data_IF_837979431461
#
_entry.id   IF_837979431461
#
_cell.length_a   1.000
_cell.length_b   1.000
_cell.length_c   1.000
_cell.angle_alpha   90.00
_cell.angle_beta   90.00
_cell.angle_gamma   90.00
#
_symmetry.space_group_name_H-M   'P 1'
#
loop_
_entity.id
_entity.type
_entity.pdbx_description
1 polymer ?
#
# COMPACT_ATOMS: atom_id res chain seq x y z
N UNK A 1 36.91 88.47 0.22
CA UNK A 1 36.59 86.76 -0.63
C UNK A 1 36.09 85.92 0.28
N UNK A 2 34.81 85.26 0.69
CA UNK A 2 34.50 84.49 1.50
C UNK A 2 34.29 83.68 0.53
N UNK A 3 34.78 81.94 1.66
CA UNK A 3 34.90 80.81 0.59
C UNK A 3 33.62 79.85 1.62
N UNK A 4 32.79 79.72 1.01
CA UNK A 4 31.36 78.71 1.47
C UNK A 4 32.44 77.37 1.25
N UNK A 5 31.86 76.52 2.32
CA UNK A 5 31.99 74.74 2.09
C UNK A 5 30.66 74.26 2.38
N UNK A 6 30.58 73.74 1.62
CA UNK A 6 29.77 72.62 1.19
C UNK A 6 29.55 71.77 2.02
N UNK A 7 29.05 71.14 2.70
CA UNK A 7 28.58 70.41 3.84
C UNK A 7 27.78 68.92 3.22
N UNK A 8 27.97 68.21 2.08
CA UNK A 8 27.46 66.99 1.96
C UNK A 8 26.83 66.00 2.83
N UNK A 9 25.93 65.75 3.22
CA UNK A 9 25.65 64.56 4.25
C UNK A 9 24.97 63.46 3.43
N UNK A 10 25.86 62.28 3.55
CA UNK A 10 25.52 61.35 2.92
C UNK A 10 24.23 60.69 3.73
N UNK A 11 23.18 60.41 3.68
CA UNK A 11 22.14 59.61 4.56
C UNK A 11 22.01 57.82 4.19
N UNK A 12 22.69 57.31 4.58
CA UNK A 12 22.77 55.88 4.90
C UNK A 12 21.66 54.79 4.95
N UNK A 13 20.76 54.02 4.03
CA UNK A 13 19.48 53.84 4.14
C UNK A 13 19.84 52.12 4.77
N UNK A 14 19.75 51.83 5.69
CA UNK A 14 20.12 50.59 6.16
C UNK A 14 18.99 49.56 5.44
N UNK A 15 18.88 48.75 4.55
CA UNK A 15 17.70 48.26 4.26
C UNK A 15 17.75 46.76 4.88
N UNK A 16 16.96 46.76 6.27
CA UNK A 16 17.00 45.52 6.97
C UNK A 16 16.24 44.47 6.33
N UNK A 17 16.40 43.58 6.30
CA UNK A 17 16.03 42.30 5.40
C UNK A 17 14.74 41.19 6.67
N UNK A 18 13.35 41.72 6.26
CA UNK A 18 12.60 40.97 7.28
C UNK A 18 13.11 39.59 6.01
N UNK A 19 13.66 38.63 7.41
CA UNK A 19 13.62 36.82 7.18
C UNK A 19 12.49 36.43 7.47
N UNK A 20 11.31 36.22 6.28
CA UNK A 20 10.06 35.43 6.74
C UNK A 20 10.52 33.92 7.21
N UNK A 21 10.88 33.82 8.35
CA UNK A 21 10.85 32.64 8.98
C UNK A 21 9.01 31.91 8.77
N UNK A 22 9.33 30.80 7.44
CA UNK A 22 8.43 30.01 7.64
C UNK A 22 8.44 28.95 8.83
N UNK A 23 7.79 28.93 9.77
CA UNK A 23 7.50 27.76 11.20
C UNK A 23 6.91 26.62 10.16
N UNK A 24 7.88 25.49 10.52
CA UNK A 24 7.49 24.32 9.96
C UNK A 24 6.00 23.87 9.87
N UNK A 25 5.10 23.51 8.99
CA UNK A 25 4.18 23.18 8.78
C UNK A 25 3.97 22.07 9.88
N UNK A 26 3.08 21.83 11.39
CA UNK A 26 2.92 21.10 11.54
C UNK A 26 2.07 19.48 10.48
N UNK A 27 2.71 18.80 10.40
CA UNK A 27 2.09 17.67 9.46
C UNK A 27 0.44 17.36 10.53
N UNK A 28 -0.45 17.83 9.60
CA UNK A 28 -1.34 17.55 10.22
C UNK A 28 -1.73 16.40 9.91
N UNK A 29 -2.54 15.79 10.84
CA UNK A 29 -3.34 14.87 11.40
C UNK A 29 -4.07 13.73 10.35
N UNK A 30 -3.60 12.53 10.30
CA UNK A 30 -4.57 11.66 9.46
C UNK A 30 -5.82 12.08 9.26
N UNK A 31 -6.28 12.31 8.07
CA UNK A 31 -7.84 12.99 7.49
C UNK A 31 -8.85 11.88 7.91
N UNK A 32 -9.66 12.40 8.42
CA UNK A 32 -10.67 11.28 9.22
C UNK A 32 -11.08 10.46 7.49
N UNK A 33 -10.95 9.38 7.43
CA UNK A 33 -11.63 8.99 5.97
C UNK A 33 -13.08 8.26 6.57
N UNK A 34 -13.70 8.44 5.27
CA UNK A 34 -15.16 7.84 5.38
C UNK A 34 -15.35 6.57 4.83
N UNK A 35 -14.22 6.01 3.74
CA UNK A 35 -14.78 4.99 2.87
C UNK A 35 -13.35 4.35 3.46
N UNK A 36 -13.12 2.84 2.56
CA UNK A 36 -11.95 1.89 2.74
C UNK A 36 -12.61 1.46 1.26
N UNK A 37 -11.06 1.29 0.21
CA UNK A 37 -11.61 -0.36 -0.33
C UNK A 37 -10.03 -0.58 -0.50
N UNK A 38 -10.42 -1.95 -0.47
CA UNK A 38 -9.60 -2.81 -0.28
C UNK A 38 -9.30 -3.71 -1.61
N UNK A 39 -8.21 -4.28 -2.02
CA UNK A 39 -7.59 -4.58 -3.31
C UNK A 39 -6.88 -6.11 -2.79
N UNK A 40 -7.28 -6.86 -3.24
CA UNK A 40 -6.51 -8.22 -3.03
C UNK A 40 -5.37 -8.50 -3.94
N UNK A 41 -4.45 -9.37 -3.65
CA UNK A 41 -3.31 -9.84 -4.48
C UNK A 41 -3.64 -11.18 -5.65
N UNK A 42 -2.42 -12.03 -6.12
CA UNK A 42 -2.50 -12.70 -6.83
C UNK A 42 -3.06 -13.72 -6.06
N UNK A 43 -3.61 -14.52 -7.28
CA UNK A 43 -4.65 -16.49 -6.21
C UNK A 43 -5.21 -16.29 -5.31
N UNK A 44 -5.72 -14.77 -5.17
CA UNK A 44 -6.74 -14.61 -4.21
C UNK A 44 -8.02 -13.80 -4.68
N UNK A 45 -8.98 -13.74 -4.31
CA UNK A 45 -10.24 -12.73 -4.17
C UNK A 45 -10.40 -11.70 -3.30
N UNK A 46 -11.90 -11.21 -3.72
CA UNK A 46 -12.24 -10.28 -2.29
C UNK A 46 -12.50 -10.94 -1.21
N UNK A 47 -12.63 -11.82 -0.85
CA UNK A 47 -13.31 -13.10 -0.19
C UNK A 47 -12.00 -12.71 0.98
N UNK A 48 -11.07 -12.88 0.80
CA UNK A 48 -10.08 -12.70 1.42
C UNK A 48 -9.49 -11.81 2.36
N UNK A 49 -10.41 -10.67 2.22
CA UNK A 49 -10.71 -9.63 3.27
C UNK A 49 -12.45 -10.11 4.46
N UNK A 50 -12.72 -11.51 3.94
CA UNK A 50 -13.86 -11.39 4.63
C UNK A 50 -14.19 -10.84 6.42
N UNK A 51 -12.88 -11.26 6.85
CA UNK A 51 -12.64 -11.06 8.14
C UNK A 51 -12.01 -9.66 8.95
N UNK A 52 -11.90 -8.94 8.20
CA UNK A 52 -11.43 -7.28 8.08
C UNK A 52 -12.64 -6.66 7.75
N UNK A 53 -13.48 -6.47 6.94
CA UNK A 53 -14.77 -5.87 6.49
C UNK A 53 -15.63 -5.91 7.60
N UNK A 54 -16.16 -6.52 8.61
CA UNK A 54 -16.70 -6.82 9.27
C UNK A 54 -16.13 -5.65 10.18
N UNK A 55 -15.37 -5.92 10.71
CA UNK A 55 -14.35 -4.76 11.87
C UNK A 55 -14.70 -3.15 11.25
N UNK A 56 -14.12 -2.75 10.12
CA UNK A 56 -13.84 -1.57 9.11
C UNK A 56 -15.61 -0.75 9.12
N UNK A 57 -16.78 -2.49 9.02
CA UNK A 57 -18.04 -1.45 8.98
C UNK A 57 -18.45 -1.02 10.42
N UNK A 58 -18.15 -1.53 11.75
CA UNK A 58 -18.21 -1.58 12.48
C UNK A 58 -18.29 -0.57 13.49
N UNK A 59 -16.57 -0.22 12.68
CA UNK A 59 -16.24 1.62 13.01
C UNK A 59 -16.55 2.54 11.97
N UNK A 60 -17.46 2.45 11.47
CA UNK A 60 -18.79 3.23 11.03
C UNK A 60 -17.83 3.71 9.68
N UNK A 61 -16.89 2.73 8.62
CA UNK A 61 -16.71 2.97 7.77
C UNK A 61 -17.52 2.56 6.45
N UNK A 62 -17.33 2.91 4.90
CA UNK A 62 -18.18 2.47 4.04
C UNK A 62 -17.05 1.42 3.45
N UNK A 63 -16.78 0.76 3.18
CA UNK A 63 -16.02 -0.56 2.97
C UNK A 63 -16.53 -1.01 1.66
N UNK A 64 -15.12 -1.08 0.54
CA UNK A 64 -15.54 -1.70 -0.58
C UNK A 64 -14.62 -2.73 -0.98
N UNK A 65 -14.77 -3.97 -1.27
CA UNK A 65 -13.43 -5.08 -1.45
C UNK A 65 -13.85 -4.95 -3.29
N UNK A 66 -12.69 -4.71 -3.98
CA UNK A 66 -12.54 -4.86 -5.77
C UNK A 66 -12.24 -6.15 -5.63
N UNK A 67 -12.80 -6.82 -7.08
CA UNK A 67 -12.79 -7.82 -7.54
C UNK A 67 -11.61 -8.16 -8.79
N UNK A 68 -10.35 -7.81 -8.19
CA UNK A 68 -9.47 -7.30 -8.65
C UNK A 68 -9.36 -8.38 -10.69
N UNK A 69 -9.23 -8.32 -11.38
CA UNK A 69 -9.15 -9.18 -12.31
C UNK A 69 -8.53 -10.33 -12.95
N UNK A 70 -7.16 -9.68 -12.47
CA UNK A 70 -5.32 -10.27 -12.61
C UNK A 70 -5.31 -10.99 -13.59
N UNK A 71 -5.47 -10.39 -14.79
CA UNK A 71 -5.40 -10.21 -15.63
C UNK A 71 -4.22 -9.55 -16.71
N UNK A 72 -4.58 -8.47 -16.10
CA UNK A 72 -3.46 -7.33 -16.65
C UNK A 72 -2.93 -6.41 -15.19
N UNK A 73 -2.39 -5.34 -15.60
CA UNK A 73 -1.72 -4.99 -14.52
C UNK A 73 -2.78 -3.12 -14.79
N UNK A 74 -3.21 -2.66 -16.16
CA UNK A 74 -3.96 -2.12 -16.65
C UNK A 74 -5.33 -2.12 -16.36
N UNK A 75 -5.81 -3.56 -16.45
CA UNK A 75 -7.10 -3.74 -15.86
C UNK A 75 -7.40 -3.70 -14.63
N UNK A 76 -6.24 -4.34 -13.96
CA UNK A 76 -6.84 -4.21 -12.23
C UNK A 76 -6.37 -2.81 -11.94
N UNK A 77 -5.87 -1.62 -12.32
CA UNK A 77 -6.15 -0.86 -12.46
C UNK A 77 -7.47 0.39 -12.64
N UNK A 78 -7.76 -0.13 -13.65
CA UNK A 78 -8.90 0.71 -14.63
C UNK A 78 -10.51 -0.14 -13.29
N UNK A 79 -10.08 -1.23 -12.98
CA UNK A 79 -11.33 -2.28 -12.12
C UNK A 79 -10.56 -0.98 -10.78
N UNK A 80 -10.06 -0.92 -10.14
CA UNK A 80 -9.91 -0.01 -8.88
C UNK A 80 -10.29 1.44 -9.10
N UNK A 81 -9.93 2.09 -10.03
CA UNK A 81 -10.16 3.17 -10.22
C UNK A 81 -11.86 3.59 -10.52
N UNK A 82 -12.25 2.66 -10.85
CA UNK A 82 -13.60 2.34 -11.12
C UNK A 82 -14.54 2.45 -9.78
N UNK A 83 -14.11 1.37 -8.98
CA UNK A 83 -14.76 1.65 -7.34
C UNK A 83 -14.05 3.04 -6.66
N UNK A 84 -12.85 3.26 -7.03
CA UNK A 84 -12.99 5.01 -5.87
C UNK A 84 -13.68 5.70 -6.94
N UNK A 85 -13.94 5.90 -8.24
CA UNK A 85 -14.94 6.94 -8.66
C UNK A 85 -16.25 7.04 -8.13
N UNK A 86 -16.56 5.67 -7.23
CA UNK A 86 -18.01 5.61 -6.90
C UNK A 86 -17.94 5.97 -5.26
N UNK A 87 -16.51 6.03 -4.74
CA UNK A 87 -16.50 6.52 -3.43
C UNK A 87 -17.05 8.12 -3.02
N UNK A 88 -17.36 8.57 -2.43
CA UNK A 88 -18.28 9.58 -1.39
C UNK A 88 -17.19 10.39 -0.90
N UNK A 89 -16.13 10.32 -0.99
CA UNK A 89 -15.21 11.31 0.20
C UNK A 89 -13.72 10.50 0.21
N UNK A 90 -13.34 10.85 1.19
CA UNK A 90 -11.91 10.80 1.50
C UNK A 90 -11.72 9.23 2.27
N UNK A 91 -10.86 8.64 1.48
CA UNK A 91 -11.04 7.26 1.25
C UNK A 91 -9.18 6.27 1.50
N UNK A 92 -9.31 5.55 2.67
CA UNK A 92 -8.12 4.51 2.49
C UNK A 92 -7.75 3.89 1.36
N UNK A 93 -6.75 3.41 1.09
CA UNK A 93 -6.61 2.56 0.05
C UNK A 93 -5.79 1.79 0.34
N UNK A 94 -6.17 0.47 0.44
CA UNK A 94 -5.53 -0.64 0.99
C UNK A 94 -5.24 -1.97 0.17
N UNK A 95 -3.93 -2.62 0.18
CA UNK A 95 -4.07 -3.69 -0.39
C UNK A 95 -3.13 -4.65 0.44
N UNK A 96 -3.26 -5.72 -0.33
CA UNK A 96 -2.42 -7.13 -0.25
C UNK A 96 -1.60 -7.65 -1.35
N UNK A 97 -0.85 -7.94 -0.68
CA UNK A 97 0.52 -8.73 -1.61
C UNK A 97 0.67 -8.26 -3.16
N UNK A 98 0.31 -8.72 -4.37
CA UNK A 98 0.47 -7.71 -5.59
C UNK A 98 -0.52 -6.58 -5.20
N UNK A 99 -1.38 -6.37 -5.22
CA UNK A 99 -2.23 -5.71 -4.81
C UNK A 99 -1.80 -4.10 -4.62
N UNK A 100 -0.70 -4.47 -3.83
CA UNK A 100 0.08 -3.23 -3.58
C UNK A 100 0.36 -3.00 -5.03
N UNK A 101 0.85 -3.55 -5.86
CA UNK A 101 1.73 -2.56 -7.35
C UNK A 101 0.30 -1.79 -7.67
N UNK A 102 -1.26 -1.96 -7.80
CA UNK A 102 -2.20 -1.31 -8.06
C UNK A 102 -2.30 -0.68 -7.32
N UNK A 103 -2.26 -0.42 -6.09
CA UNK A 103 -2.54 1.09 -5.09
C UNK A 103 -1.42 2.00 -4.99
N UNK A 104 0.01 1.29 -5.63
CA UNK A 104 0.66 2.40 -5.80
C UNK A 104 0.83 3.10 -7.32
N UNK A 105 -0.15 2.57 -8.10
CA UNK A 105 0.02 3.45 -9.27
C UNK A 105 -1.37 4.39 -9.36
N UNK A 106 -2.39 3.69 -8.44
CA UNK A 106 -4.13 4.70 -8.49
C UNK A 106 -4.22 5.13 -7.48
N UNK A 107 -3.24 5.26 -6.35
CA UNK A 107 -3.44 6.02 -5.21
C UNK A 107 -3.04 6.89 -5.05
N UNK A 108 -2.37 8.07 -6.16
CA UNK A 108 -2.36 9.41 -7.02
C UNK A 108 -3.90 10.14 -6.97
N UNK A 109 -4.73 9.50 -6.94
CA UNK A 109 -6.35 9.65 -6.82
C UNK A 109 -6.23 10.75 -6.04
N UNK A 110 -7.16 12.04 -6.02
CA UNK A 110 -7.31 13.17 -5.22
C UNK A 110 -8.20 12.42 -3.76
N UNK A 111 -9.03 11.61 -4.33
CA UNK A 111 -9.80 11.04 -3.04
C UNK A 111 -9.09 9.97 -1.82
N UNK A 112 -7.84 9.49 -2.15
CA UNK A 112 -7.01 8.62 -1.53
C UNK A 112 -6.47 9.58 -0.60
N UNK A 113 -6.22 9.37 0.26
CA UNK A 113 -5.63 10.36 1.49
C UNK A 113 -4.96 9.10 2.19
N UNK A 114 -4.61 7.80 2.37
CA UNK A 114 -3.99 7.51 2.51
C UNK A 114 -3.61 5.86 2.14
N UNK A 115 -2.91 5.53 2.11
CA UNK A 115 -2.45 3.94 1.62
C UNK A 115 -1.90 2.54 2.78
N UNK A 116 -2.36 2.04 2.70
CA UNK A 116 -1.86 0.63 3.66
C UNK A 116 -1.78 -0.76 3.05
N UNK A 117 -0.57 -1.03 2.98
CA UNK A 117 -0.04 -2.38 2.72
C UNK A 117 0.14 -3.30 3.53
N UNK A 118 -0.46 -4.42 2.81
CA UNK A 118 -0.76 -5.85 4.24
C UNK A 118 0.46 -6.79 3.43
N UNK A 119 1.60 -7.38 3.66
CA UNK A 119 2.43 -8.72 3.27
C UNK A 119 2.89 -8.09 1.71
N UNK A 120 2.54 -6.48 1.18
CA UNK A 120 2.61 -6.04 -0.31
C UNK A 120 3.72 -5.59 -0.85
N UNK A 121 3.84 -5.46 -1.84
CA UNK A 121 4.62 -5.37 -3.15
C UNK A 121 4.59 -3.59 -2.82
N UNK A 122 5.55 -2.55 -3.38
CA UNK A 122 5.49 -1.09 -3.03
C UNK A 122 6.50 -0.47 -4.19
N UNK A 123 6.11 -0.53 -5.58
CA UNK A 123 7.26 -0.59 -6.26
C UNK A 123 7.06 0.47 -6.89
N UNK A 124 8.70 1.61 -6.97
CA UNK A 124 8.55 2.82 -7.65
C UNK A 124 8.09 3.04 -8.48
N UNK A 125 8.19 4.22 -9.54
CA UNK A 125 7.61 4.55 -10.63
C UNK A 125 8.75 3.88 -12.00
N UNK A 126 8.24 2.83 -12.48
CA UNK A 126 9.69 2.77 -13.95
C UNK A 126 9.76 1.43 -13.13
N UNK A 127 9.64 1.18 -11.81
CA UNK A 127 10.74 -0.23 -10.86
C UNK A 127 10.97 -1.56 -12.13
N UNK A 128 11.57 -2.38 -11.68
CA UNK A 128 11.16 -3.71 -12.16
C UNK A 128 11.57 -4.39 -10.83
N UNK A 129 10.49 -4.46 -10.27
CA UNK A 129 9.58 -5.15 -9.14
C UNK A 129 10.57 -6.71 -8.68
N UNK A 130 10.61 -7.47 -9.87
CA UNK A 130 11.34 -8.74 -9.92
C UNK A 130 12.62 -8.71 -9.88
N UNK A 131 13.21 -7.86 -10.48
CA UNK A 131 14.71 -7.67 -10.57
C UNK A 131 15.01 -7.05 -8.74
N UNK A 132 14.17 -6.17 -8.05
CA UNK A 132 14.13 -5.80 -7.07
C UNK A 132 14.03 -7.02 -5.86
N UNK A 133 13.13 -7.91 -6.30
CA UNK A 133 12.58 -8.90 -5.36
C UNK A 133 13.59 -10.09 -5.20
N UNK A 134 14.53 -10.08 -6.32
CA UNK A 134 15.75 -10.90 -6.37
C UNK A 134 16.78 -10.86 -5.88
N UNK A 135 16.77 -9.63 -5.06
CA UNK A 135 18.04 -9.31 -4.35
C UNK A 135 17.52 -9.41 -2.58
N UNK A 136 16.71 -10.29 -2.36
CA UNK A 136 16.32 -10.92 -1.36
C UNK A 136 15.87 -12.71 -1.78
N UNK A 137 16.39 -13.65 -0.84
CA UNK A 137 16.04 -15.21 -0.53
C UNK A 137 14.46 -15.12 -0.81
N UNK A 138 14.34 -16.16 -1.88
CA UNK A 138 13.25 -16.53 -2.67
C UNK A 138 12.20 -17.01 -1.76
N UNK A 139 10.44 -16.77 -1.86
CA UNK A 139 9.74 -17.27 -0.91
C UNK A 139 9.61 -18.37 -1.44
N UNK A 140 9.39 -19.80 -0.44
CA UNK A 140 9.16 -20.96 -0.29
C UNK A 140 7.44 -21.46 -1.68
N UNK A 141 6.90 -20.73 -1.16
CA UNK A 141 5.34 -20.50 -2.41
C UNK A 141 5.98 -20.20 -3.45
N UNK A 142 7.11 -20.16 -4.26
CA UNK A 142 7.20 -19.73 -5.63
C UNK A 142 7.65 -21.03 -6.45
N UNK A 143 8.16 -22.29 -5.49
CA UNK A 143 8.21 -23.79 -5.67
C UNK A 143 7.16 -24.23 -6.26
N UNK A 144 5.71 -23.86 -6.35
CA UNK A 144 4.18 -24.58 -6.62
C UNK A 144 3.57 -23.65 -7.51
N UNK A 145 4.24 -22.72 -7.93
CA UNK A 145 3.58 -22.22 -9.17
C UNK A 145 3.36 -22.78 -10.30
N UNK A 146 2.13 -23.36 -10.27
CA UNK A 146 1.81 -24.05 -12.06
C UNK A 146 1.42 -22.93 -12.67
N UNK A 147 1.49 -23.18 -14.25
CA UNK A 147 1.24 -22.65 -15.16
C UNK A 147 0.65 -23.14 -16.49
N UNK A 148 -0.60 -22.56 -16.68
CA UNK A 148 -1.24 -23.41 -17.70
C UNK A 148 -2.09 -22.29 -18.80
N UNK A 149 -1.93 -22.34 -19.86
CA UNK A 149 -2.19 -20.85 -20.70
C UNK A 149 -1.80 -19.81 -20.28
N UNK A 150 -0.71 -19.48 -19.86
CA UNK A 150 -0.74 -17.92 -19.71
C UNK A 150 -0.98 -17.15 -18.30
N UNK A 151 -1.48 -18.09 -17.54
CA UNK A 151 -2.37 -17.92 -16.12
C UNK A 151 -1.81 -19.19 -15.13
N UNK A 152 -1.17 -18.39 -14.03
CA UNK A 152 -0.87 -18.92 -13.01
C UNK A 152 -1.82 -19.65 -11.50
N UNK A 153 -1.37 -20.40 -11.08
CA UNK A 153 -2.11 -20.92 -10.20
C UNK A 153 -1.07 -21.34 -8.96
N UNK A 154 -1.71 -21.98 -7.68
CA UNK A 154 -0.57 -22.17 -6.70
C UNK A 154 -0.92 -23.58 -6.69
N UNK A 155 -0.35 -24.61 -6.75
CA UNK A 155 -0.37 -26.04 -6.27
C UNK A 155 -0.96 -26.02 -4.89
N UNK A 156 -1.81 -27.52 -4.42
CA UNK A 156 -2.43 -27.21 -3.13
C UNK A 156 -1.38 -27.37 -1.99
N UNK A 157 -0.26 -27.71 -1.93
CA UNK A 157 0.44 -28.31 -1.27
C UNK A 157 1.31 -26.88 -0.75
N UNK A 158 1.82 -26.24 -1.83
CA UNK A 158 1.85 -24.71 -2.13
C UNK A 158 1.67 -23.73 -1.15
N UNK A 159 0.21 -23.75 -1.40
CA UNK A 159 -0.63 -22.83 -1.48
C UNK A 159 -1.43 -22.96 0.56
N UNK A 160 -1.66 -24.18 0.78
CA UNK A 160 -1.91 -24.72 2.23
C UNK A 160 -0.49 -24.11 3.42
N UNK A 161 0.70 -24.75 2.78
CA UNK A 161 1.60 -24.82 3.59
C UNK A 161 2.67 -23.29 3.45
N UNK A 162 2.83 -22.64 2.44
CA UNK A 162 3.48 -21.29 2.00
C UNK A 162 2.27 -19.97 2.21
N UNK A 163 1.77 -20.37 1.46
CA UNK A 163 1.18 -19.18 0.80
C UNK A 163 -0.23 -18.97 2.14
N UNK A 164 -0.89 -19.93 2.71
CA UNK A 164 -2.16 -19.85 3.58
C UNK A 164 -1.08 -20.66 5.33
N UNK A 165 0.26 -20.45 5.21
CA UNK A 165 0.68 -20.45 6.71
C UNK A 165 0.07 -19.69 8.01
N UNK A 166 0.12 -20.38 8.55
CA UNK A 166 -0.43 -19.81 9.80
C UNK A 166 -2.20 -19.25 9.81
N UNK A 167 -3.10 -19.89 8.62
CA UNK A 167 -4.13 -20.26 8.55
C UNK A 167 -4.90 -21.30 9.35
N UNK A 168 -6.31 -20.93 9.51
CA UNK A 168 -6.54 -21.98 10.03
C UNK A 168 -7.29 -22.80 8.91
N UNK A 169 -6.65 -24.79 9.25
CA UNK A 169 -6.78 -25.63 7.89
C UNK A 169 -8.06 -25.28 6.99
N UNK A 170 -8.85 -25.17 7.87
CA UNK A 170 -10.44 -25.62 6.95
C UNK A 170 -10.80 -24.29 6.37
N UNK A 171 -10.28 -23.09 6.60
CA UNK A 171 -10.03 -21.46 6.05
C UNK A 171 -9.40 -21.21 4.67
N UNK A 172 -8.25 -22.23 4.97
CA UNK A 172 -6.93 -22.18 4.00
C UNK A 172 -7.36 -22.86 3.49
N UNK A 173 -8.06 -24.35 3.28
CA UNK A 173 -8.99 -24.86 1.68
C UNK A 173 -10.03 -24.33 0.97
N UNK A 174 -10.56 -23.51 1.44
CA UNK A 174 -11.64 -22.59 1.16
C UNK A 174 -11.05 -21.54 0.50
N UNK A 175 -10.19 -20.86 0.94
CA UNK A 175 -9.45 -19.82 -0.05
C UNK A 175 -8.71 -20.26 -1.28
N UNK A 176 -7.99 -22.06 -0.64
CA UNK A 176 -7.33 -22.56 -1.98
C UNK A 176 -8.71 -22.98 -3.18
N UNK A 177 -10.16 -23.54 -2.62
CA UNK A 177 -10.78 -23.47 -3.54
C UNK A 177 -10.65 -22.40 -4.66
N UNK A 178 -11.17 -21.11 -4.49
CA UNK A 178 -11.64 -19.50 -5.06
C UNK A 178 -10.32 -19.23 -5.28
N UNK A 179 -9.13 -19.51 -5.01
CA UNK A 179 -8.14 -19.06 -6.00
C UNK A 179 -8.27 -18.65 -7.00
N UNK A 180 -8.14 -17.85 -7.76
CA UNK A 180 -8.48 -17.11 -8.76
C UNK A 180 -7.39 -16.92 -9.91
N UNK A 181 -7.51 -17.39 -10.77
CA UNK A 181 -6.05 -17.57 -11.89
C UNK A 181 -6.02 -16.22 -12.07
N UNK A 182 -4.24 -15.99 -11.95
CA UNK A 182 -3.77 -14.79 -12.19
C UNK A 182 -2.80 -14.88 -13.09
N UNK A 183 -2.86 -13.99 -14.37
CA UNK A 183 -2.02 -13.80 -15.85
C UNK A 183 -0.42 -14.00 -15.25
N UNK A 184 0.57 -14.78 -15.58
CA UNK A 184 1.67 -14.82 -15.50
C UNK A 184 2.25 -13.18 -15.64
N UNK A 185 1.90 -12.25 -16.81
CA UNK A 185 2.29 -11.22 -17.41
C UNK A 185 2.47 -10.24 -16.17
N UNK A 186 1.15 -10.35 -15.18
CA UNK A 186 1.19 -9.30 -13.94
C UNK A 186 2.62 -8.89 -13.45
N UNK A 187 3.21 -10.14 -13.16
CA UNK A 187 4.56 -9.72 -12.11
C UNK A 187 5.66 -8.86 -12.64
N UNK A 188 5.51 -8.77 -14.03
CA UNK A 188 6.68 -8.00 -14.57
C UNK A 188 6.37 -6.56 -15.06
N UNK A 189 4.50 -6.19 -14.60
CA UNK A 189 3.91 -4.68 -14.44
C UNK A 189 4.58 -3.85 -13.99
N UNK A 190 5.08 -2.96 -14.59
CA UNK A 190 5.53 -1.51 -14.14
C UNK A 190 4.67 -0.64 -13.83
N UNK A 191 4.99 0.03 -12.72
CA UNK A 191 3.60 1.25 -12.36
C UNK A 191 4.32 2.40 -13.39
N UNK A 192 3.20 3.46 -13.21
CA UNK A 192 3.90 4.71 -14.02
C UNK A 192 3.95 5.96 -13.02
N UNK A 193 3.60 5.40 -11.54
CA UNK A 193 3.16 6.20 -10.50
C UNK A 193 3.87 5.33 -9.18
N UNK A 194 4.28 6.30 -8.08
CA UNK A 194 4.59 5.73 -6.87
C UNK A 194 3.54 5.92 -6.07
N UNK A 195 2.80 6.52 -5.55
CA UNK A 195 1.58 7.01 -4.62
C UNK A 195 2.34 7.03 -3.52
N UNK A 196 3.00 6.38 -3.17
CA UNK A 196 3.45 6.15 -1.35
C UNK A 196 4.60 7.83 -1.44
N UNK A 197 4.99 7.99 -2.27
CA UNK A 197 5.92 9.09 -2.77
C UNK A 197 5.47 10.46 -1.74
N UNK A 198 3.91 10.37 -1.88
CA UNK A 198 3.20 11.80 -1.42
C UNK A 198 1.87 11.53 -0.94
N UNK A 199 1.26 10.11 -0.49
CA UNK A 199 0.18 10.02 0.38
C UNK A 199 1.11 9.22 1.77
N UNK A 200 0.47 9.52 2.82
CA UNK A 200 0.98 8.94 4.10
C UNK A 200 0.63 7.40 3.76
N UNK A 201 1.62 6.66 4.35
CA UNK A 201 1.50 5.16 3.90
C UNK A 201 1.50 4.23 5.54
N UNK A 202 0.97 2.80 5.93
CA UNK A 202 1.20 2.17 6.15
C UNK A 202 1.43 0.76 5.81
N UNK A 203 1.82 0.07 6.85
CA UNK A 203 2.50 -1.25 6.25
C UNK A 203 2.28 -1.86 7.37
N UNK A 204 2.00 -3.46 7.19
CA UNK A 204 1.80 -4.72 8.14
C UNK A 204 3.04 -5.35 7.25
N UNK A 205 3.81 -5.94 8.16
CA UNK A 205 4.61 -7.00 7.77
C UNK A 205 4.39 -8.20 8.32
N UNK A 206 4.68 -9.09 7.23
CA UNK A 206 4.36 -10.03 7.92
C UNK A 206 5.91 -11.28 8.32
N UNK A 207 5.99 -11.24 9.64
CA UNK A 207 7.40 -11.98 9.69
C UNK A 207 7.61 -13.48 9.26
N UNK A 208 6.16 -14.03 9.33
CA UNK A 208 6.24 -15.71 8.45
C UNK A 208 6.27 -15.78 7.35
N UNK A 209 6.40 -15.01 6.41
CA UNK A 209 5.70 -14.81 4.85
C UNK A 209 6.49 -15.78 4.28
N UNK A 210 6.08 -16.84 3.45
CA UNK A 210 7.00 -17.39 2.55
C UNK A 210 6.48 -17.49 0.79
N UNK A 211 5.43 -16.21 1.35
CA UNK A 211 5.33 -15.45 -0.51
C UNK A 211 6.37 -14.09 -0.61
N UNK A 212 6.32 -13.23 0.08
CA UNK A 212 6.87 -12.15 -0.34
C UNK A 212 8.29 -12.43 0.94
N UNK A 213 9.53 -11.99 0.93
CA UNK A 213 10.44 -12.17 2.05
C UNK A 213 10.25 -11.44 2.70
N UNK A 214 10.27 -11.30 4.39
CA UNK A 214 9.47 -10.73 5.46
C UNK A 214 10.74 -9.40 5.40
N UNK A 215 12.28 -9.75 4.96
CA UNK A 215 13.25 -8.20 5.04
C UNK A 215 12.90 -7.80 3.72
N UNK A 216 12.62 -8.00 2.28
CA UNK A 216 12.25 -7.33 1.11
C UNK A 216 11.00 -6.31 1.91
N UNK A 217 10.14 -7.03 2.65
CA UNK A 217 8.61 -6.20 3.44
C UNK A 217 9.34 -5.32 4.45
N UNK A 218 9.95 -5.39 5.09
CA UNK A 218 10.83 -4.24 5.62
C UNK A 218 11.46 -2.98 5.06
N UNK A 219 12.18 -3.71 3.85
CA UNK A 219 12.72 -2.60 3.02
C UNK A 219 12.18 -1.90 2.55
N UNK A 220 10.82 -2.20 1.70
CA UNK A 220 9.62 -1.84 1.40
C UNK A 220 8.98 -0.62 2.44
N UNK A 221 8.93 -1.13 3.60
CA UNK A 221 8.48 -0.05 4.86
C UNK A 221 8.90 0.90 5.26
N UNK A 222 10.45 0.61 5.12
CA UNK A 222 11.54 1.53 5.48
C UNK A 222 11.85 2.82 3.90
N UNK A 223 11.59 2.13 2.86
CA UNK A 223 11.88 2.98 1.80
C UNK A 223 10.49 3.99 1.47
N UNK A 224 9.10 3.79 1.99
CA UNK A 224 8.24 4.27 1.70
C UNK A 224 8.24 5.49 3.34
N UNK A 225 8.94 5.24 4.37
CA UNK A 225 8.71 5.98 5.57
C UNK A 225 7.71 5.59 6.14
N UNK A 226 6.85 4.24 5.87
CA UNK A 226 5.48 4.10 5.66
C UNK A 226 5.10 3.92 7.96
N UNK A 227 4.19 4.10 8.09
CA UNK A 227 3.60 3.83 10.23
C UNK A 227 3.73 2.18 9.77
N UNK A 228 4.95 1.52 10.48
CA UNK A 228 5.24 0.09 10.40
C UNK A 228 4.52 -1.03 11.89
N UNK A 229 3.82 -1.44 11.40
CA UNK A 229 3.49 -2.97 12.47
C UNK A 229 4.48 -4.27 12.14
N UNK A 230 5.02 -5.26 13.15
CA UNK A 230 5.13 -6.56 12.81
C UNK A 230 4.20 -7.40 12.51
N UNK A 231 3.83 -8.75 12.37
CA UNK A 231 2.84 -9.43 12.53
C UNK A 231 3.53 -11.51 13.10
N UNK A 232 2.83 -11.73 13.74
CA UNK A 232 3.48 -12.74 13.77
C UNK A 232 2.49 -13.67 12.72
N UNK A 233 2.71 -13.88 11.74
CA UNK A 233 2.05 -14.43 10.91
C UNK A 233 2.52 -14.71 9.25
N UNK A 234 1.83 -15.30 8.22
CA UNK A 234 2.24 -15.78 7.18
C UNK A 234 2.11 -14.63 6.79
N UNK A 235 2.00 -14.97 5.31
CA UNK A 235 1.47 -14.01 4.00
C UNK A 235 0.18 -13.97 3.96
N UNK A 236 -0.71 -14.45 4.40
CA UNK A 236 -2.14 -13.98 4.41
C UNK A 236 -2.97 -13.23 5.87
N UNK A 237 -1.83 -12.60 6.33
CA UNK A 237 -1.91 -12.05 8.18
C UNK A 237 -3.44 -11.47 8.11
N UNK A 238 -4.33 -11.07 7.05
CA UNK A 238 -5.38 -10.39 6.87
C UNK A 238 -6.49 -10.84 7.12
N UNK A 239 -6.25 -12.48 6.81
CA UNK A 239 -7.06 -13.95 7.58
C UNK A 239 -6.42 -14.00 8.96
N UNK A 240 -5.20 -14.58 9.44
CA UNK A 240 -4.62 -15.10 10.37
C UNK A 240 -4.67 -13.82 11.51
N UNK A 241 -4.43 -12.66 11.29
CA UNK A 241 -4.53 -11.58 12.20
C UNK A 241 -5.34 -10.07 11.81
N UNK A 242 -6.73 -10.58 11.50
CA UNK A 242 -7.45 -9.47 10.79
C UNK A 242 -8.02 -8.39 11.91
N UNK A 243 -7.89 -8.39 13.20
CA UNK A 243 -8.15 -7.67 14.29
C UNK A 243 -6.84 -6.41 13.48
N UNK A 244 -5.53 -7.38 13.95
CA UNK A 244 -3.95 -6.36 14.01
C UNK A 244 -4.26 -5.45 12.49
N UNK A 245 -4.57 -6.10 11.70
CA UNK A 245 -4.97 -5.62 10.25
C UNK A 245 -6.13 -4.25 9.93
N UNK A 246 -7.22 -4.61 10.87
CA UNK A 246 -8.17 -3.59 10.96
C UNK A 246 -7.91 -2.15 11.92
N UNK A 247 -6.71 -2.75 13.09
CA UNK A 247 -6.12 -1.84 13.66
C UNK A 247 -5.50 -0.94 13.03
N UNK A 248 -4.81 -1.42 12.02
CA UNK A 248 -3.36 -0.58 11.14
C UNK A 248 -4.55 0.20 10.15
N UNK A 249 -5.94 -0.28 9.56
CA UNK A 249 -6.53 0.75 8.46
C UNK A 249 -7.23 1.43 9.16
N UNK A 250 -7.61 1.48 10.44
CA UNK A 250 -8.52 2.38 11.57
C UNK A 250 -7.45 3.82 11.86
N UNK A 251 -6.39 3.84 12.33
CA UNK A 251 -5.04 4.63 12.24
C UNK A 251 -4.94 4.80 11.35
N UNK A 252 -5.00 4.79 9.64
CA UNK A 252 -4.97 5.03 8.92
C UNK A 252 -6.04 5.97 8.34
N UNK A 253 -7.11 5.38 8.75
CA UNK A 253 -8.37 6.24 8.26
C UNK A 253 -8.51 7.57 9.70
N UNK A 254 -7.87 7.60 10.53
CA UNK A 254 -7.52 8.83 11.28
C UNK A 254 -8.95 8.41 12.30
N UNK A 255 -9.17 7.14 12.92
CA UNK A 255 -10.54 6.61 13.75
C UNK A 255 -9.70 6.22 14.79
N UNK A 256 -8.44 5.96 15.19
CA UNK A 256 -7.35 5.49 16.19
C UNK A 256 -6.17 6.43 16.65
N UNK A 257 -5.95 7.20 17.52
CA UNK A 257 -4.68 7.31 17.22
C UNK A 257 -3.14 6.26 17.64
#
# INVERSE_FOLDING_TARGET
MRILRTVTIIAGILAGSLGVQTAPALAAGPVKAKNVVLVHGAWADGSSWAQVIPRLQAAGLHVTAVQNPLTSLADSVAETRRVLAQQDGPTVLVAHSWGGTVISEVGTDPKVTALVYVAARAPDAGEDFVALSQKFPAGRARAGVQEHDGFTKLSEDAFLKYFANGVDPTTAKVLYAVQWPTAASIFAGRTTAAAWRSKPSWYAVSKQDDTINPDLERFLAKRMNATTVELDAGHLSLVSQPDKVADLILAAAGQRE
#
